data_IF_317055074444
#
_entry.id   IF_317055074444
#
_cell.length_a   1.000
_cell.length_b   1.000
_cell.length_c   1.000
_cell.angle_alpha   90.00
_cell.angle_beta   90.00
_cell.angle_gamma   90.00
#
_symmetry.space_group_name_H-M   'P 1'
#
loop_
_entity.id
_entity.type
_entity.pdbx_description
1 polymer ?
#
# COMPACT_ATOMS: atom_id res chain seq x y z
N UNK A 1 22.42 -6.91 -3.19
CA UNK A 1 22.89 -5.93 -2.24
C UNK A 1 21.66 -4.84 -3.05
N UNK A 2 20.45 -4.58 -2.12
CA UNK A 2 19.32 -3.73 -2.52
C UNK A 2 20.04 -2.17 -2.06
N UNK A 3 20.44 -2.08 -1.61
CA UNK A 3 21.00 -0.60 -1.05
C UNK A 3 21.54 0.37 -2.03
N UNK A 4 22.26 -0.06 -3.20
CA UNK A 4 22.86 -0.05 -4.25
C UNK A 4 22.23 1.09 -5.28
N UNK A 5 20.97 -0.24 -5.52
CA UNK A 5 20.12 0.82 -6.79
C UNK A 5 18.37 0.88 -6.25
N UNK A 6 18.31 0.99 -4.65
CA UNK A 6 16.79 1.26 -4.26
C UNK A 6 16.99 2.28 -2.70
N UNK A 7 18.35 2.74 -2.06
CA UNK A 7 18.26 4.01 -1.59
C UNK A 7 19.00 4.49 -2.20
N UNK A 8 17.96 5.84 -2.40
CA UNK A 8 18.87 6.96 -2.80
C UNK A 8 17.90 8.13 -1.86
N UNK A 9 19.18 8.54 -0.67
CA UNK A 9 18.87 9.58 -0.06
C UNK A 9 18.70 11.00 -0.74
N UNK A 10 19.74 11.46 -1.82
CA UNK A 10 19.52 12.23 -2.80
C UNK A 10 17.90 12.55 -3.72
N UNK A 11 17.15 11.69 -3.74
CA UNK A 11 16.02 11.87 -4.39
C UNK A 11 15.26 12.41 -3.38
N UNK A 12 14.78 13.69 -4.54
CA UNK A 12 13.39 14.97 -3.99
C UNK A 12 12.38 13.74 -4.49
N UNK A 13 11.30 13.52 -3.89
CA UNK A 13 10.01 13.10 -3.72
C UNK A 13 8.95 14.14 -5.27
N UNK A 14 8.25 13.58 -6.42
CA UNK A 14 7.85 14.44 -6.90
C UNK A 14 6.30 14.53 -6.73
N UNK A 15 5.55 15.38 -7.00
CA UNK A 15 4.29 15.35 -6.63
C UNK A 15 3.60 14.37 -7.44
N UNK A 16 3.94 13.47 -8.48
CA UNK A 16 3.46 12.80 -9.19
C UNK A 16 3.54 11.10 -8.57
N UNK A 17 4.41 11.05 -6.98
CA UNK A 17 4.93 10.23 -6.66
C UNK A 17 3.95 9.64 -5.60
N UNK A 18 3.53 8.34 -5.35
CA UNK A 18 2.83 7.62 -4.27
C UNK A 18 3.86 7.51 -3.05
N UNK A 19 3.64 7.86 -2.37
CA UNK A 19 4.77 8.07 -0.88
C UNK A 19 4.40 7.17 0.46
N UNK A 20 5.15 6.20 0.77
CA UNK A 20 4.68 5.14 2.12
C UNK A 20 5.79 5.74 3.21
N UNK A 21 5.19 5.60 4.40
CA UNK A 21 6.27 5.29 5.53
C UNK A 21 5.55 4.13 5.98
N UNK A 22 6.99 3.55 6.25
CA UNK A 22 7.76 2.00 6.84
C UNK A 22 8.21 2.18 7.99
N UNK A 23 7.11 1.79 9.21
CA UNK A 23 7.99 1.28 10.47
C UNK A 23 8.36 -0.33 10.14
N UNK A 24 10.29 -0.11 9.84
CA UNK A 24 10.88 -1.52 9.80
C UNK A 24 11.79 -2.06 10.69
N UNK A 25 11.36 -3.31 11.57
CA UNK A 25 12.43 -3.95 12.44
C UNK A 25 13.30 -4.99 11.86
N UNK A 26 14.63 -4.63 11.11
CA UNK A 26 15.32 -5.08 10.23
C UNK A 26 16.02 -6.26 11.60
N UNK A 27 16.41 -7.57 10.33
CA UNK A 27 16.82 -8.45 11.51
C UNK A 27 18.46 -7.83 12.30
N UNK A 28 18.85 -9.02 13.10
CA UNK A 28 20.04 -8.57 13.39
C UNK A 28 21.33 -8.15 12.35
N UNK A 29 21.99 -7.52 12.56
CA UNK A 29 23.08 -7.22 11.46
C UNK A 29 22.64 -6.52 9.87
N UNK A 30 21.54 -6.35 9.65
CA UNK A 30 20.82 -6.21 8.46
C UNK A 30 20.89 -4.71 9.18
N UNK A 31 21.75 -3.69 8.36
CA UNK A 31 21.93 -1.87 8.34
C UNK A 31 20.25 -1.67 8.07
N UNK A 32 20.05 -0.63 8.60
CA UNK A 32 18.78 0.38 8.22
C UNK A 32 18.67 0.42 6.56
N UNK A 33 19.92 1.01 6.49
CA UNK A 33 19.72 1.38 4.83
C UNK A 33 19.51 0.39 3.79
N UNK A 34 20.31 -0.72 4.33
CA UNK A 34 19.71 -2.14 3.29
C UNK A 34 18.39 -2.49 3.72
N UNK A 35 17.98 -2.33 4.72
CA UNK A 35 16.27 -2.56 5.11
C UNK A 35 15.24 -2.19 4.65
N UNK A 36 15.50 -0.74 4.29
CA UNK A 36 15.08 0.34 3.52
C UNK A 36 14.70 0.11 2.61
N UNK A 37 15.89 -0.08 1.94
CA UNK A 37 16.19 -0.49 0.23
C UNK A 37 15.34 -2.05 -0.19
N UNK A 38 15.57 -3.02 0.89
CA UNK A 38 14.83 -4.14 0.20
C UNK A 38 13.21 -3.73 0.22
N UNK A 39 12.41 -2.55 1.35
CA UNK A 39 11.30 -2.84 1.24
C UNK A 39 11.05 -2.07 0.19
N UNK A 40 11.40 -1.09 -0.78
CA UNK A 40 11.02 -0.11 -1.89
C UNK A 40 11.83 -1.17 -2.99
N UNK A 41 12.22 -2.30 -3.08
CA UNK A 41 13.00 -3.43 -4.14
C UNK A 41 11.35 -4.18 -4.27
N UNK A 42 11.23 -4.71 -2.76
CA UNK A 42 10.63 -6.16 -2.65
C UNK A 42 8.83 -5.31 -3.06
N UNK A 43 8.28 -4.38 -2.57
CA UNK A 43 7.33 -3.32 -3.24
C UNK A 43 7.79 -2.97 -4.26
N UNK A 44 7.97 -2.86 -5.16
CA UNK A 44 7.85 -2.57 -6.55
C UNK A 44 8.59 -3.26 -7.46
N UNK A 45 9.95 -3.12 -7.84
CA UNK A 45 10.84 -3.82 -9.32
C UNK A 45 11.90 -5.31 -8.89
N UNK A 46 11.97 -4.96 -7.27
CA UNK A 46 13.30 -5.69 -6.56
C UNK A 46 12.94 -7.07 -6.46
N UNK A 47 13.98 -8.21 -6.92
CA UNK A 47 14.22 -9.51 -6.95
C UNK A 47 14.91 -10.10 -6.02
N UNK A 48 15.04 -10.84 -5.25
CA UNK A 48 15.90 -11.54 -4.36
C UNK A 48 17.32 -11.75 -4.67
N UNK A 49 17.25 -12.29 -6.43
CA UNK A 49 17.95 -12.35 -7.52
C UNK A 49 17.79 -11.65 -8.92
N UNK A 50 18.94 -11.82 -9.94
CA UNK A 50 19.10 -11.67 -10.84
C UNK A 50 18.58 -12.90 -12.07
N UNK A 51 17.46 -12.09 -12.76
CA UNK A 51 16.48 -12.61 -13.69
C UNK A 51 17.58 -12.42 -15.07
N UNK A 52 17.27 -13.68 -15.62
CA UNK A 52 17.35 -13.54 -17.24
C UNK A 52 16.41 -12.08 -18.03
N UNK A 53 15.47 -12.17 -17.56
CA UNK A 53 14.54 -10.96 -17.76
C UNK A 53 14.75 -9.55 -17.40
N UNK A 54 16.00 -9.02 -16.45
CA UNK A 54 16.25 -7.87 -16.07
C UNK A 54 16.80 -6.91 -17.40
N UNK A 55 17.78 -7.66 -18.41
CA UNK A 55 17.99 -7.12 -19.44
C UNK A 55 16.96 -6.21 -20.96
N UNK A 56 15.60 -6.95 -20.25
CA UNK A 56 14.92 -6.56 -21.22
C UNK A 56 13.84 -5.51 -20.76
N UNK A 57 14.05 -5.00 -19.84
CA UNK A 57 12.67 -4.22 -19.08
C UNK A 57 13.93 -2.86 -18.90
N UNK A 58 13.43 -1.52 -18.78
CA UNK A 58 13.48 -0.38 -18.04
C UNK A 58 13.26 -0.49 -16.41
N UNK A 59 13.88 -1.15 -15.60
CA UNK A 59 13.26 -1.10 -14.22
C UNK A 59 13.70 0.43 -13.66
N UNK A 60 14.69 0.89 -14.01
CA UNK A 60 14.57 2.39 -13.46
C UNK A 60 13.76 3.30 -13.18
N UNK A 61 12.70 3.10 -14.57
CA UNK A 61 11.32 3.87 -14.40
C UNK A 61 10.49 3.88 -13.93
N UNK A 62 10.15 2.13 -13.24
CA UNK A 62 9.22 1.88 -12.19
C UNK A 62 9.60 1.37 -10.55
N UNK A 63 11.22 1.23 -10.12
CA UNK A 63 11.38 1.02 -9.24
C UNK A 63 10.82 2.29 -8.35
N UNK A 64 10.83 1.79 -6.88
CA UNK A 64 10.53 2.54 -5.85
C UNK A 64 11.78 2.62 -5.66
N UNK A 65 11.64 3.94 -4.37
CA UNK A 65 13.08 4.59 -3.97
C UNK A 65 13.01 4.64 -2.30
N UNK A 66 14.00 4.19 -1.92
CA UNK A 66 14.13 4.37 -0.08
C UNK A 66 14.65 5.57 -0.25
N UNK A 67 14.37 7.11 0.11
CA UNK A 67 14.56 8.35 -0.07
C UNK A 67 15.30 8.98 1.52
N UNK A 68 14.75 8.47 2.46
CA UNK A 68 14.84 8.96 3.95
C UNK A 68 14.44 8.11 4.93
N UNK A 69 15.75 7.63 5.95
CA UNK A 69 15.21 6.70 7.37
C UNK A 69 16.06 7.53 8.86
N UNK A 70 14.88 7.16 9.07
CA UNK A 70 14.51 8.14 10.68
C UNK A 70 14.95 6.97 11.22
N UNK A 71 15.53 7.18 12.63
CA UNK A 71 15.57 6.23 13.88
C UNK A 71 13.77 7.27 14.84
N UNK A 72 13.22 5.35 14.78
CA UNK A 72 12.33 5.76 16.03
C UNK A 72 12.85 6.09 17.22
N UNK A 73 12.14 7.31 17.75
CA UNK A 73 12.53 7.51 19.13
C UNK A 73 12.21 6.65 20.72
N UNK A 74 13.17 6.25 21.11
CA UNK A 74 13.00 5.41 22.67
C UNK A 74 12.85 3.88 22.08
N UNK A 75 12.94 3.94 20.71
CA UNK A 75 12.96 2.06 20.30
C UNK A 75 14.62 1.83 20.05
N UNK A 76 14.82 0.55 20.38
CA UNK A 76 16.14 0.11 19.82
C UNK A 76 15.75 -0.96 18.04
N UNK A 77 16.24 -0.23 17.22
CA UNK A 77 16.60 -1.22 15.62
C UNK A 77 15.59 -1.11 15.04
N UNK A 78 14.50 0.37 15.49
CA UNK A 78 13.50 0.50 14.66
C UNK A 78 13.70 1.96 13.99
N UNK A 79 13.10 1.42 12.78
CA UNK A 79 13.34 2.82 11.75
C UNK A 79 12.31 3.48 11.15
N UNK A 80 11.89 4.49 10.68
CA UNK A 80 10.35 4.84 9.51
C UNK A 80 11.52 5.23 8.35
N UNK A 81 11.02 3.95 7.77
CA UNK A 81 11.37 3.94 6.64
C UNK A 81 10.71 4.58 5.09
N UNK A 82 11.07 5.86 4.50
CA UNK A 82 10.30 6.98 3.83
C UNK A 82 10.51 5.98 2.31
N UNK A 83 9.31 5.05 1.52
CA UNK A 83 9.26 4.77 0.08
C UNK A 83 8.93 5.90 -0.90
N UNK A 84 9.23 6.39 -1.93
CA UNK A 84 8.42 7.13 -3.40
C UNK A 84 7.81 5.75 -4.15
N UNK A 85 6.99 5.42 -4.57
CA UNK A 85 6.79 5.09 -5.74
C UNK A 85 6.28 5.76 -7.07
N UNK A 86 7.05 5.67 -8.29
CA UNK A 86 6.92 6.41 -9.37
C UNK A 86 5.07 6.17 -9.90
N UNK A 87 4.43 7.14 -10.76
CA UNK A 87 3.01 6.95 -10.81
C UNK A 87 2.66 5.91 -11.60
N UNK A 88 3.48 5.27 -12.44
CA UNK A 88 3.15 4.34 -13.58
C UNK A 88 3.45 3.05 -12.90
N UNK A 89 3.82 3.01 -11.48
CA UNK A 89 3.93 1.26 -11.45
C UNK A 89 2.47 0.91 -10.82
N UNK A 90 1.18 1.93 -10.76
CA UNK A 90 0.44 0.91 -10.28
C UNK A 90 -0.63 0.87 -11.07
N UNK A 91 -1.66 0.41 -11.65
CA UNK A 91 -2.67 0.63 -11.91
C UNK A 91 -4.09 1.47 -12.21
N UNK A 92 -4.24 1.81 -12.76
CA UNK A 92 -5.44 3.56 -12.60
C UNK A 92 -6.46 2.95 -12.14
N UNK A 93 -6.77 3.27 -11.31
CA UNK A 93 -8.22 2.99 -10.80
C UNK A 93 -8.16 1.78 -9.61
N UNK A 94 -7.35 1.27 -9.84
CA UNK A 94 -6.96 -0.32 -8.88
C UNK A 94 -6.73 -0.16 -7.86
N UNK A 95 -6.92 0.18 -6.22
CA UNK A 95 -6.74 -0.05 -5.49
C UNK A 95 -5.96 -1.63 -4.93
N UNK A 96 -6.50 -2.09 -5.23
CA UNK A 96 -5.83 -3.79 -5.26
C UNK A 96 -4.97 -4.01 -5.90
N UNK A 97 -4.50 -3.34 -6.67
CA UNK A 97 -2.99 -3.24 -7.77
C UNK A 97 -1.96 -2.70 -6.61
N UNK A 98 -2.60 -1.62 -6.28
CA UNK A 98 -1.52 -0.93 -5.46
C UNK A 98 -1.03 -1.12 -4.19
N UNK A 99 -2.04 -1.74 -3.58
CA UNK A 99 -1.78 -2.75 -2.09
C UNK A 99 -1.39 -3.65 -2.28
N UNK A 100 -1.81 -4.73 -3.36
CA UNK A 100 -0.70 -5.76 -4.10
C UNK A 100 0.89 -5.94 -3.88
N UNK A 101 0.81 -4.59 -3.97
CA UNK A 101 2.90 -4.09 -3.96
C UNK A 101 3.22 -3.64 -2.96
N UNK A 102 2.76 -2.66 -2.31
CA UNK A 102 2.36 -1.90 -0.84
C UNK A 102 2.74 -2.91 0.22
N UNK A 103 1.80 -3.35 0.07
CA UNK A 103 1.76 -4.32 1.43
C UNK A 103 1.49 -5.71 1.03
N UNK A 104 2.31 -6.55 -0.05
CA UNK A 104 2.47 -8.09 -0.45
C UNK A 104 3.56 -8.34 -0.06
N UNK A 105 4.71 -9.44 -1.02
CA UNK A 105 5.47 -10.29 -1.06
C UNK A 105 6.26 -9.73 0.28
N UNK A 106 6.55 -8.09 0.52
CA UNK A 106 7.80 -7.57 1.75
C UNK A 106 6.87 -7.99 2.78
N UNK A 107 5.97 -8.23 3.14
CA UNK A 107 5.57 -8.21 4.55
C UNK A 107 6.21 -9.58 4.75
N UNK A 108 6.62 -10.67 3.94
CA UNK A 108 7.41 -12.00 4.52
C UNK A 108 8.99 -11.92 4.10
N UNK A 109 9.60 -10.73 4.03
CA UNK A 109 10.74 -10.99 3.63
C UNK A 109 11.84 -10.89 4.80
N UNK A 110 12.57 -11.77 4.00
CA UNK A 110 12.88 -12.54 5.65
C UNK A 110 14.43 -11.92 5.94
N UNK A 111 14.60 -10.42 5.62
CA UNK A 111 15.77 -9.65 6.28
C UNK A 111 14.85 -8.56 6.93
N UNK A 112 13.22 -8.62 7.47
CA UNK A 112 13.02 -7.92 7.99
C UNK A 112 12.10 -8.81 9.58
N UNK A 113 12.46 -8.31 10.51
CA UNK A 113 12.03 -8.93 11.66
C UNK A 113 10.90 -8.65 11.80
N UNK A 114 10.44 -7.48 11.70
CA UNK A 114 9.06 -6.43 11.61
C UNK A 114 8.88 -5.27 10.65
N UNK A 115 7.50 -5.94 10.17
CA UNK A 115 7.12 -4.10 9.02
C UNK A 115 5.74 -3.76 9.36
N UNK A 116 5.83 -2.65 9.44
CA UNK A 116 4.21 -2.01 9.41
C UNK A 116 4.27 -1.00 8.00
N UNK A 117 3.35 -0.47 7.76
CA UNK A 117 2.95 0.33 6.76
C UNK A 117 2.05 1.53 7.65
N UNK A 118 3.02 2.30 8.05
CA UNK A 118 2.20 3.88 8.78
C UNK A 118 1.62 4.78 8.11
N UNK A 119 2.21 5.27 7.25
CA UNK A 119 1.91 6.33 6.39
C UNK A 119 1.20 5.90 5.03
N UNK A 120 0.43 6.45 4.29
CA UNK A 120 0.56 6.33 2.64
C UNK A 120 -0.21 7.63 2.39
N UNK A 121 0.73 8.38 1.01
CA UNK A 121 0.20 9.43 0.54
C UNK A 121 0.05 9.58 -0.93
N UNK A 122 -1.06 9.43 -1.54
CA UNK A 122 -1.23 9.01 -2.25
C UNK A 122 -1.54 10.39 -3.57
N UNK A 123 -1.02 10.59 -4.95
CA UNK A 123 -1.29 11.34 -5.35
C UNK A 123 -2.30 12.12 -5.67
N UNK A 124 -2.91 13.31 -6.59
CA UNK A 124 -3.84 13.87 -6.99
C UNK A 124 -4.16 13.29 -8.43
N UNK A 125 -2.80 13.25 -9.06
CA UNK A 125 -2.65 12.40 -10.40
C UNK A 125 -3.27 10.90 -10.35
N UNK A 126 -2.86 10.49 -8.86
CA UNK A 126 -3.59 9.02 -9.23
C UNK A 126 -5.20 8.72 -8.83
N UNK A 127 -5.53 9.63 -7.59
CA UNK A 127 -6.65 9.47 -6.99
C UNK A 127 -7.61 9.68 -8.21
N UNK A 128 -7.33 10.66 -8.78
CA UNK A 128 -8.14 11.55 -10.28
C UNK A 128 -8.66 10.39 -10.90
N UNK A 129 -7.92 9.42 -11.44
CA UNK A 129 -8.02 7.47 -12.17
C UNK A 129 -9.16 6.89 -11.57
N UNK A 130 -9.73 7.14 -10.55
CA UNK A 130 -11.08 6.43 -10.06
C UNK A 130 -12.25 7.37 -10.21
N UNK A 131 -12.87 6.45 -10.67
CA UNK A 131 -14.58 7.18 -10.79
C UNK A 131 -15.39 7.60 -9.70
N UNK A 132 -14.98 6.81 -8.75
CA UNK A 132 -15.85 7.13 -7.48
C UNK A 132 -16.88 6.53 -6.93
N UNK A 133 -17.93 6.52 -6.48
CA UNK A 133 -19.34 5.96 -6.76
C UNK A 133 -19.96 5.67 -7.86
N UNK A 134 -20.65 4.71 -7.99
CA UNK A 134 -21.48 4.71 -9.26
C UNK A 134 -22.06 5.62 -9.36
N UNK A 135 -23.10 6.15 -8.14
CA UNK A 135 -23.67 6.99 -8.03
C UNK A 135 -23.97 7.93 -6.95
N UNK A 136 -24.64 9.27 -7.03
CA UNK A 136 -24.67 9.96 -5.51
C UNK A 136 -25.44 9.77 -4.39
N UNK A 137 -25.77 10.19 -3.56
CA UNK A 137 -27.10 10.42 -2.42
C UNK A 137 -28.23 10.79 -3.12
N UNK A 138 -28.35 11.44 -4.31
CA UNK A 138 -30.14 11.66 -4.99
C UNK A 138 -29.73 10.41 -5.32
N UNK A 139 -29.45 9.84 -6.59
CA UNK A 139 -29.22 8.67 -6.86
C UNK A 139 -30.45 7.47 -6.17
N UNK A 140 -29.70 7.36 -4.49
CA UNK A 140 -29.87 6.39 -3.53
C UNK A 140 -30.97 6.43 -2.80
N UNK A 141 -30.99 7.60 -2.77
CA UNK A 141 -32.56 8.48 -2.12
C UNK A 141 -33.63 7.84 -3.47
N UNK A 142 -33.38 8.52 -4.64
CA UNK A 142 -34.63 7.95 -5.60
C UNK A 142 -34.83 6.25 -5.70
N UNK A 143 -33.60 5.54 -5.54
CA UNK A 143 -34.16 4.07 -5.61
C UNK A 143 -34.84 3.54 -4.28
N UNK A 144 -34.49 4.36 -3.10
CA UNK A 144 -35.07 3.85 -1.59
C UNK A 144 -36.56 4.34 -1.61
N UNK A 145 -36.57 5.40 -2.55
CA UNK A 145 -38.17 6.45 -2.14
C UNK A 145 -37.76 6.92 -0.62
N UNK A 146 -36.54 7.44 0.04
CA UNK A 146 -36.55 8.14 0.79
C UNK A 146 -36.34 9.46 0.87
N UNK A 147 -37.00 10.69 1.49
CA UNK A 147 -36.31 11.65 1.43
C UNK A 147 -36.89 12.64 2.88
N UNK A 148 -35.76 13.27 3.01
CA UNK A 148 -35.93 14.67 4.26
C UNK A 148 -35.86 13.65 5.73
N UNK A 149 -35.11 12.29 5.28
CA UNK A 149 -34.91 11.81 7.11
C UNK A 149 -33.59 11.24 6.47
N UNK A 150 -32.79 10.46 7.57
CA UNK A 150 -31.62 9.19 7.17
C UNK A 150 -32.16 7.68 6.85
N UNK A 151 -31.27 7.21 6.10
CA UNK A 151 -31.08 6.13 5.62
C UNK A 151 -30.67 5.15 7.08
N UNK A 152 -31.07 3.93 6.94
CA UNK A 152 -31.37 3.23 8.07
C UNK A 152 -29.73 1.87 7.21
N UNK A 153 -29.01 1.56 8.27
CA UNK A 153 -28.18 0.46 7.38
C UNK A 153 -27.86 -0.72 8.58
N UNK A 154 -28.30 -1.81 8.53
CA UNK A 154 -28.05 -2.98 9.05
C UNK A 154 -27.06 -4.12 9.19
N UNK A 155 -26.07 -4.18 9.61
CA UNK A 155 -25.19 -5.25 8.97
C UNK A 155 -25.22 -6.55 10.49
N UNK A 156 -25.66 -7.53 9.81
CA UNK A 156 -25.99 -8.35 10.51
C UNK A 156 -24.37 -9.81 10.59
N UNK A 157 -24.69 -10.69 11.56
CA UNK A 157 -24.12 -11.04 12.41
C UNK A 157 -24.62 -12.17 13.12
N UNK A 158 -23.87 -13.69 12.81
CA UNK A 158 -22.57 -13.92 12.23
C UNK A 158 -22.78 -13.80 10.30
N UNK A 159 -21.66 -13.45 9.80
CA UNK A 159 -21.46 -13.51 8.21
C UNK A 159 -21.73 -14.23 7.24
N UNK A 160 -21.57 -15.17 8.12
CA UNK A 160 -21.86 -16.57 7.27
C UNK A 160 -22.22 -17.69 8.06
N UNK A 161 -22.84 -19.10 7.99
CA UNK A 161 -23.83 -20.22 8.82
C UNK A 161 -24.83 -20.04 9.01
N UNK A 162 -25.67 -18.80 8.92
CA UNK A 162 -27.38 -19.10 8.94
C UNK A 162 -28.23 -19.98 7.62
N UNK A 163 -28.93 -19.99 8.28
CA UNK A 163 -29.81 -20.58 7.23
C UNK A 163 -30.78 -19.05 6.61
N UNK A 164 -31.35 -19.05 5.27
CA UNK A 164 -31.71 -17.85 4.64
C UNK A 164 -33.27 -17.59 5.92
N UNK A 165 -33.90 -18.71 6.91
CA UNK A 165 -34.76 -18.32 7.56
C UNK A 165 -34.22 -17.48 8.75
N UNK A 166 -33.36 -18.11 9.19
CA UNK A 166 -32.56 -17.32 10.40
C UNK A 166 -31.64 -16.13 10.54
N UNK A 167 -31.44 -16.08 8.90
CA UNK A 167 -30.65 -14.28 8.45
C UNK A 167 -32.45 -13.60 8.46
N UNK A 168 -33.60 -13.90 7.97
CA UNK A 168 -34.47 -12.97 7.94
C UNK A 168 -35.47 -12.59 9.46
N UNK A 169 -35.21 -13.82 10.44
CA UNK A 169 -35.15 -13.68 11.75
C UNK A 169 -34.41 -12.56 12.54
N UNK A 170 -32.79 -12.50 11.69
CA UNK A 170 -32.13 -11.62 12.47
C UNK A 170 -31.72 -10.00 12.09
N UNK A 171 -32.70 -9.73 11.04
CA UNK A 171 -32.63 -8.74 10.60
C UNK A 171 -33.65 -8.25 10.42
N UNK A 172 -34.99 -8.84 10.86
CA UNK A 172 -36.54 -8.16 11.55
C UNK A 172 -36.39 -8.21 12.99
#
# INVERSE_FOLDING_TARGET
DYKLNYYTPEYEPKDTDTLAAFRVTPQPGVPPEEAGAAVAAESSTGTWTTVWTDGLTSLDRYKGRCYHIEPVAGEENQYICYVAYPLDLFEEGSVTNMFTSIVGNVFGFKALRALRLEDLRIPVAYIKTFQGPPHGIQVERDKLNKYGRPLLGCTIKPKLGLSAKNYGRAVY
#
